data_IF_080180611426
#
_entry.id   IF_080180611426
#
_cell.length_a   1.000
_cell.length_b   1.000
_cell.length_c   1.000
_cell.angle_alpha   90.00
_cell.angle_beta   90.00
_cell.angle_gamma   90.00
#
_symmetry.space_group_name_H-M   'P 1'
#
loop_
_entity.id
_entity.type
_entity.pdbx_description
1 polymer ?
#
# COMPACT_ATOMS: atom_id res chain seq x y z
N UNK A 1 48.53 -71.49 6.69
CA UNK A 1 48.69 -70.40 6.11
C UNK A 1 47.69 -69.46 5.69
N UNK A 2 46.73 -68.94 6.02
CA UNK A 2 45.95 -68.10 5.64
C UNK A 2 45.71 -66.49 6.30
N UNK A 3 45.75 -66.14 5.24
CA UNK A 3 45.63 -64.63 5.98
C UNK A 3 44.45 -63.60 5.70
N UNK A 4 43.97 -63.08 6.92
CA UNK A 4 42.91 -62.76 7.47
C UNK A 4 42.45 -61.19 6.71
N UNK A 5 42.29 -60.31 6.05
CA UNK A 5 42.04 -59.21 5.82
C UNK A 5 40.96 -58.57 6.19
N UNK A 6 41.50 -58.22 7.32
CA UNK A 6 40.77 -57.11 8.10
C UNK A 6 40.37 -55.69 7.14
N UNK A 7 38.45 -55.46 6.96
CA UNK A 7 37.94 -54.51 6.80
C UNK A 7 37.15 -53.46 7.61
N UNK A 8 38.86 -52.42 7.56
CA UNK A 8 38.01 -51.30 8.36
C UNK A 8 36.99 -50.28 7.58
N UNK A 9 35.94 -50.37 8.50
CA UNK A 9 34.65 -49.63 8.38
C UNK A 9 34.93 -48.03 8.68
N UNK A 10 35.03 -47.34 7.65
CA UNK A 10 35.54 -46.12 8.47
C UNK A 10 34.05 -45.26 8.52
N UNK A 11 33.04 -45.36 9.66
CA UNK A 11 31.76 -44.55 9.87
C UNK A 11 32.48 -42.61 9.76
N UNK A 12 31.47 -42.05 8.90
CA UNK A 12 31.47 -40.94 8.56
C UNK A 12 30.80 -40.38 9.29
N UNK A 13 30.99 -40.00 10.54
CA UNK A 13 29.95 -38.81 11.11
C UNK A 13 29.84 -37.67 10.40
N UNK A 14 28.36 -37.02 9.53
CA UNK A 14 27.82 -36.10 9.49
C UNK A 14 27.87 -35.28 10.58
N UNK A 15 28.20 -34.47 11.29
CA UNK A 15 27.92 -33.56 12.22
C UNK A 15 27.03 -32.56 11.46
N UNK A 16 26.04 -32.82 11.26
CA UNK A 16 24.91 -31.16 10.71
C UNK A 16 25.01 -30.46 12.07
N UNK A 17 25.29 -29.16 10.93
CA UNK A 17 25.10 -27.89 11.78
C UNK A 17 23.91 -27.25 11.93
N UNK A 18 22.88 -27.72 12.64
CA UNK A 18 21.99 -26.98 12.99
C UNK A 18 21.98 -25.05 13.15
N UNK A 19 21.98 -24.83 12.32
CA UNK A 19 22.03 -22.92 12.13
C UNK A 19 20.95 -22.95 13.52
N UNK A 20 21.53 -22.07 14.61
CA UNK A 20 20.17 -21.48 15.23
C UNK A 20 19.27 -20.50 14.37
N UNK A 21 18.01 -20.85 14.38
CA UNK A 21 17.08 -19.89 13.36
C UNK A 21 17.22 -18.71 14.82
N UNK A 22 17.53 -17.55 14.40
CA UNK A 22 17.44 -16.28 15.02
C UNK A 22 16.43 -16.23 14.83
N UNK A 23 14.97 -16.23 15.16
CA UNK A 23 13.86 -15.51 15.73
C UNK A 23 14.34 -14.24 16.42
N UNK A 24 14.14 -13.11 15.53
CA UNK A 24 14.06 -11.50 16.63
C UNK A 24 13.34 -12.06 18.27
N UNK A 25 13.96 -11.67 18.79
CA UNK A 25 13.24 -11.87 20.34
C UNK A 25 12.04 -10.58 20.05
N UNK A 26 10.79 -10.80 20.47
CA UNK A 26 9.85 -10.13 20.04
C UNK A 26 9.98 -8.93 21.36
N UNK A 27 9.84 -7.55 20.23
CA UNK A 27 10.27 -6.16 21.03
C UNK A 27 9.28 -5.92 21.77
N UNK A 28 9.79 -5.49 22.93
CA UNK A 28 8.62 -4.62 23.82
C UNK A 28 7.82 -3.62 23.18
N UNK A 29 8.41 -2.56 22.24
CA UNK A 29 8.04 -1.77 21.61
C UNK A 29 8.26 -1.90 20.18
N UNK A 30 7.06 -1.94 19.01
CA UNK A 30 7.15 -1.77 17.50
C UNK A 30 7.13 -0.03 17.25
N UNK A 31 8.34 0.15 16.08
CA UNK A 31 8.18 1.48 15.59
C UNK A 31 7.52 1.48 14.35
N UNK A 32 6.78 2.43 14.22
CA UNK A 32 5.53 2.16 13.27
C UNK A 32 6.00 3.71 12.31
N UNK A 33 5.94 3.92 11.07
CA UNK A 33 6.03 5.00 10.24
C UNK A 33 5.05 4.75 9.51
N UNK A 34 4.33 6.08 9.32
CA UNK A 34 3.41 6.23 8.29
C UNK A 34 3.49 7.85 7.03
N UNK A 35 3.41 7.60 6.11
CA UNK A 35 4.12 8.33 5.23
C UNK A 35 2.88 8.58 3.90
N UNK A 36 1.98 10.02 4.03
CA UNK A 36 1.55 10.33 3.67
C UNK A 36 1.34 11.61 2.34
N UNK A 37 0.46 11.62 1.57
CA UNK A 37 0.71 11.64 -0.01
C UNK A 37 0.47 13.57 0.70
N UNK A 38 -0.55 13.72 1.47
CA UNK A 38 -1.33 15.05 1.71
C UNK A 38 -1.24 15.71 3.51
N UNK A 39 -2.24 16.30 3.73
CA UNK A 39 -2.37 16.78 5.01
C UNK A 39 -3.36 15.97 5.18
N UNK A 40 -3.47 15.55 6.78
CA UNK A 40 -4.18 14.45 7.69
C UNK A 40 -6.03 15.28 7.85
N UNK A 41 -6.05 16.45 7.34
CA UNK A 41 -7.15 17.45 7.05
C UNK A 41 -8.16 17.66 5.43
N UNK A 42 -7.49 16.36 5.03
CA UNK A 42 -8.15 16.20 3.44
C UNK A 42 -9.37 16.04 3.48
N UNK A 43 -9.68 15.04 4.93
CA UNK A 43 -11.13 14.77 5.25
C UNK A 43 -11.29 13.25 4.04
N UNK A 44 -10.48 12.61 3.32
CA UNK A 44 -10.83 12.13 2.72
C UNK A 44 -9.04 10.91 2.53
N UNK A 45 -8.65 10.63 1.71
CA UNK A 45 -7.62 9.20 1.53
C UNK A 45 -6.55 9.79 3.00
N UNK A 46 -5.68 10.59 2.87
CA UNK A 46 -4.68 10.79 3.94
C UNK A 46 -5.51 10.61 5.66
N UNK A 47 -6.68 11.56 5.92
CA UNK A 47 -7.21 11.40 6.99
C UNK A 47 -7.82 9.95 7.15
N UNK A 48 -8.37 8.97 6.58
CA UNK A 48 -8.32 7.76 6.53
C UNK A 48 -7.78 6.89 7.05
N UNK A 49 -6.60 7.06 5.92
CA UNK A 49 -5.15 6.35 6.96
C UNK A 49 -4.80 6.73 8.24
N UNK A 50 -5.05 8.27 8.76
CA UNK A 50 -4.39 8.59 9.83
C UNK A 50 -5.63 8.28 11.20
N UNK A 51 -6.41 8.11 10.99
CA UNK A 51 -7.64 7.50 11.39
C UNK A 51 -6.86 5.87 11.82
N UNK A 52 -6.85 5.25 10.96
CA UNK A 52 -6.52 4.00 11.07
C UNK A 52 -4.88 3.60 12.11
N UNK A 53 -4.27 4.93 11.77
CA UNK A 53 -2.82 5.09 12.63
C UNK A 53 -3.28 5.38 14.17
N UNK A 54 -4.15 6.20 14.53
CA UNK A 54 -5.02 6.45 15.54
C UNK A 54 -5.19 5.25 16.14
N UNK A 55 -6.38 4.38 15.76
CA UNK A 55 -6.86 3.19 15.95
C UNK A 55 -5.51 2.29 16.76
N UNK A 56 -4.11 2.69 15.84
CA UNK A 56 -3.03 1.25 16.18
C UNK A 56 -2.74 2.13 17.66
N UNK A 57 -2.62 3.56 17.68
CA UNK A 57 -1.94 3.93 18.88
C UNK A 57 -2.94 3.24 20.07
N UNK A 58 -4.47 3.45 20.09
CA UNK A 58 -5.19 3.05 21.00
C UNK A 58 -5.77 2.02 21.17
N UNK A 59 -5.19 1.06 20.01
CA UNK A 59 -5.25 -0.74 20.78
C UNK A 59 -3.88 -0.99 21.20
N UNK A 60 -2.74 -0.67 20.92
CA UNK A 60 -1.33 -1.11 21.37
C UNK A 60 -1.16 -0.12 22.58
N UNK A 61 -1.22 0.76 22.85
CA UNK A 61 -0.80 1.74 23.44
C UNK A 61 0.88 1.62 23.52
N UNK A 62 1.69 1.80 24.54
CA UNK A 62 3.21 1.88 24.70
C UNK A 62 3.82 0.78 24.18
N UNK A 63 2.55 -0.12 23.49
CA UNK A 63 3.46 -1.09 22.83
C UNK A 63 4.28 -0.72 21.09
N UNK A 64 3.48 0.68 21.17
CA UNK A 64 3.60 0.90 19.74
C UNK A 64 4.13 2.73 19.70
N UNK A 65 5.26 2.95 18.54
CA UNK A 65 5.68 4.12 18.88
C UNK A 65 4.85 4.24 17.37
N UNK A 66 4.20 5.50 16.81
CA UNK A 66 4.15 5.56 15.73
C UNK A 66 4.83 7.00 15.05
N UNK A 67 5.28 7.12 14.31
CA UNK A 67 5.93 8.35 13.26
C UNK A 67 4.92 8.67 12.36
N UNK A 68 4.64 10.16 11.76
CA UNK A 68 4.39 10.68 10.33
C UNK A 68 4.85 11.57 9.95
N UNK A 69 4.85 11.16 8.22
CA UNK A 69 5.55 12.04 7.82
C UNK A 69 4.19 12.86 5.99
N UNK A 70 4.63 13.72 5.91
CA UNK A 70 4.08 14.10 4.96
C UNK A 70 4.83 14.57 3.76
N UNK A 71 4.71 13.69 2.87
CA UNK A 71 5.62 14.34 1.61
C UNK A 71 4.90 13.56 0.17
N UNK A 72 5.18 14.66 -0.61
CA UNK A 72 4.60 14.49 -2.35
C UNK A 72 5.54 12.94 -2.86
N UNK A 73 4.27 12.39 -3.46
CA UNK A 73 5.07 11.22 -4.27
C UNK A 73 6.53 11.99 -4.97
N UNK A 74 7.07 10.92 -5.44
CA UNK A 74 8.60 11.73 -5.92
C UNK A 74 9.85 11.02 -5.23
N UNK A 75 11.06 11.73 -5.53
CA UNK A 75 12.56 11.10 -5.18
C UNK A 75 12.23 11.52 -3.81
N UNK A 76 11.54 12.64 -3.68
CA UNK A 76 11.44 12.85 -1.43
C UNK A 76 11.14 12.18 -0.55
N UNK A 77 10.07 11.28 -1.32
CA UNK A 77 9.76 10.10 -0.42
C UNK A 77 10.67 9.38 -0.17
N UNK A 78 11.40 8.74 -1.26
CA UNK A 78 12.60 7.59 -1.37
C UNK A 78 13.40 8.20 -0.32
N UNK A 79 13.68 9.66 0.26
CA UNK A 79 14.63 10.04 1.30
C UNK A 79 13.87 9.94 2.48
N UNK A 80 12.51 10.57 2.72
CA UNK A 80 12.10 10.40 3.77
C UNK A 80 11.75 8.50 4.40
N UNK A 81 11.62 7.71 3.50
CA UNK A 81 11.08 6.45 4.00
C UNK A 81 12.32 5.57 4.29
N UNK A 82 13.78 6.23 3.47
CA UNK A 82 15.29 6.06 4.52
C UNK A 82 15.62 6.62 5.63
N UNK A 83 14.71 7.95 5.88
CA UNK A 83 15.43 8.32 7.40
C UNK A 83 14.21 7.69 8.36
N UNK A 84 13.44 7.03 7.78
CA UNK A 84 12.56 6.53 8.72
C UNK A 84 12.78 5.40 9.64
N UNK A 85 13.49 4.41 8.08
CA UNK A 85 14.78 3.52 8.48
C UNK A 85 15.55 3.40 9.06
N UNK A 86 16.30 4.10 8.80
CA UNK A 86 17.89 4.68 9.33
C UNK A 86 16.90 4.87 10.95
N UNK A 87 15.94 5.96 11.66
CA UNK A 87 15.79 5.97 12.66
C UNK A 87 14.72 4.39 13.16
N UNK A 88 15.32 3.68 13.03
CA UNK A 88 14.85 2.48 13.50
C UNK A 88 13.27 1.87 13.43
N UNK A 89 12.71 2.84 12.50
CA UNK A 89 11.25 2.40 12.17
C UNK A 89 11.02 0.68 11.63
N UNK A 90 10.69 -0.17 12.38
CA UNK A 90 10.39 -1.59 12.05
C UNK A 90 9.56 -1.96 10.84
N UNK A 91 8.15 -1.13 11.22
CA UNK A 91 7.19 -1.30 10.07
C UNK A 91 6.57 0.27 9.51
N UNK A 92 6.90 0.60 7.98
CA UNK A 92 6.80 1.67 7.13
C UNK A 92 5.38 1.27 6.28
N UNK A 93 3.92 2.17 6.46
CA UNK A 93 3.49 2.23 5.69
C UNK A 93 3.29 3.47 4.56
N UNK A 94 3.63 2.92 3.56
CA UNK A 94 3.73 4.36 2.40
C UNK A 94 2.15 4.30 1.84
N UNK A 95 1.43 4.97 1.94
CA UNK A 95 0.30 5.27 1.97
C UNK A 95 -0.68 5.77 0.26
N UNK A 96 0.06 5.98 -0.76
CA UNK A 96 0.34 6.67 -2.17
C UNK A 96 0.58 5.45 -3.36
N UNK A 97 -0.23 5.51 -4.05
CA UNK A 97 0.38 4.48 -5.75
C UNK A 97 1.78 5.19 -5.81
N UNK A 98 2.11 6.21 -6.24
CA UNK A 98 3.43 6.78 -6.64
C UNK A 98 4.84 6.74 -5.36
N UNK A 99 4.34 6.23 -4.24
CA UNK A 99 5.53 5.76 -3.81
C UNK A 99 5.83 3.75 -3.91
N UNK A 100 5.19 3.49 -4.74
CA UNK A 100 5.73 1.70 -5.46
C UNK A 100 7.22 1.72 -5.31
N UNK A 101 7.98 2.84 -6.01
CA UNK A 101 9.05 2.55 -6.66
C UNK A 101 10.21 3.02 -5.61
N UNK A 102 10.06 3.95 -4.73
CA UNK A 102 10.39 4.54 -3.57
C UNK A 102 10.85 3.55 -2.41
N UNK A 103 9.57 2.72 -2.13
CA UNK A 103 9.21 1.72 -1.62
C UNK A 103 10.04 0.19 -1.63
N UNK A 104 10.24 0.08 -2.82
CA UNK A 104 10.74 -0.90 -3.40
C UNK A 104 12.40 -1.08 -3.66
N UNK A 105 12.67 0.21 -3.61
CA UNK A 105 14.11 1.21 -3.38
C UNK A 105 14.78 0.72 -2.45
N UNK A 106 14.23 1.59 -1.29
CA UNK A 106 14.36 1.29 -0.29
C UNK A 106 14.07 -0.03 0.81
N UNK A 107 13.12 -0.87 0.71
CA UNK A 107 13.06 -2.38 0.71
C UNK A 107 14.72 -3.14 0.94
N UNK A 108 15.02 -2.87 -0.60
CA UNK A 108 16.09 -3.30 -0.90
C UNK A 108 16.97 -2.97 -0.70
N UNK A 109 17.30 -2.27 0.43
CA UNK A 109 18.27 -1.36 1.47
C UNK A 109 18.07 -1.91 2.80
N UNK A 110 16.41 -2.32 2.84
CA UNK A 110 16.67 -2.17 4.83
C UNK A 110 15.99 -3.74 4.59
N UNK A 111 16.64 -4.74 4.67
CA UNK A 111 15.58 -5.83 4.24
C UNK A 111 15.28 -6.24 5.92
N UNK A 112 15.10 -6.02 7.11
CA UNK A 112 14.97 -6.33 7.99
C UNK A 112 13.45 -5.44 8.62
N UNK A 113 13.42 -3.95 7.78
CA UNK A 113 12.09 -3.12 7.80
C UNK A 113 11.08 -3.81 7.12
N UNK A 114 9.52 -3.80 7.56
CA UNK A 114 8.48 -4.52 6.96
C UNK A 114 8.10 -3.09 6.10
N UNK A 115 7.07 -3.54 5.18
CA UNK A 115 6.33 -2.01 4.59
C UNK A 115 5.74 -2.79 3.93
N UNK A 116 4.13 -1.80 3.99
CA UNK A 116 3.12 -2.00 3.55
C UNK A 116 2.88 -0.76 2.95
N UNK A 117 2.63 -1.22 1.73
CA UNK A 117 2.04 -0.21 0.50
C UNK A 117 0.66 -0.35 -0.05
N UNK A 118 0.62 0.56 -0.11
CA UNK A 118 -1.32 0.79 -0.49
C UNK A 118 -1.21 1.16 -1.98
N UNK A 119 -2.24 0.07 -2.53
CA UNK A 119 -2.72 0.12 -4.02
C UNK A 119 -2.02 0.10 -5.03
N UNK A 120 -0.75 -0.35 -4.67
CA UNK A 120 0.65 -0.27 -5.73
C UNK A 120 0.55 -1.82 -6.49
N UNK A 121 1.43 -2.47 -6.90
CA UNK A 121 1.27 -4.11 -7.31
C UNK A 121 2.90 -4.62 -7.23
N UNK A 122 3.77 -4.16 -7.29
CA UNK A 122 5.32 -4.80 -7.05
C UNK A 122 5.37 -4.99 -5.58
N UNK A 123 5.54 -6.15 -5.62
CA UNK A 123 6.24 -6.70 -4.01
C UNK A 123 7.36 -7.52 -3.93
N UNK A 124 7.74 -7.46 -2.82
CA UNK A 124 9.26 -8.20 -2.39
C UNK A 124 9.03 -8.52 -0.97
N UNK A 125 10.52 -9.40 -0.52
CA UNK A 125 10.32 -10.15 0.56
C UNK A 125 9.92 -9.47 2.29
N UNK A 126 9.78 -8.40 1.77
CA UNK A 126 9.29 -7.11 3.20
C UNK A 126 8.67 -6.13 2.55
N UNK A 127 7.91 -6.25 1.74
CA UNK A 127 7.44 -5.29 0.80
C UNK A 127 5.58 -6.44 0.98
N UNK A 128 4.85 -5.77 1.32
CA UNK A 128 2.88 -6.62 1.06
C UNK A 128 2.66 -5.15 0.47
N UNK A 129 1.54 -5.65 -0.33
CA UNK A 129 0.66 -4.62 -0.83
C UNK A 129 -0.82 -4.63 0.40
N UNK A 130 -1.86 -3.57 0.23
CA UNK A 130 -3.35 -3.47 0.59
C UNK A 130 -3.96 -2.99 -0.29
N UNK A 131 -4.82 -3.14 -0.44
CA UNK A 131 -5.99 -2.11 -1.09
C UNK A 131 -7.31 -2.72 -0.66
N UNK A 132 -8.58 -1.97 -1.14
CA UNK A 132 -9.78 -2.16 -1.05
C UNK A 132 -10.48 -2.42 -2.00
N UNK A 133 -11.41 -2.58 -2.25
CA UNK A 133 -12.15 -3.17 -3.45
C UNK A 133 -13.41 -1.38 -4.00
N UNK A 134 -12.62 -0.45 -4.27
CA UNK A 134 -13.21 0.74 -4.16
C UNK A 134 -13.96 0.58 -5.39
N UNK A 135 -14.02 -0.38 -6.35
CA UNK A 135 -15.02 -0.04 -7.79
C UNK A 135 -16.19 -1.09 -7.57
N UNK A 136 -16.08 -1.36 -6.13
CA UNK A 136 -17.53 -1.88 -5.45
C UNK A 136 -18.43 -0.66 -5.24
N UNK A 137 -17.78 0.27 -4.21
CA UNK A 137 -18.41 1.56 -4.26
C UNK A 137 -18.78 2.33 -5.17
N UNK A 138 -17.93 2.06 -6.44
CA UNK A 138 -18.42 2.58 -8.23
C UNK A 138 -19.13 2.23 -8.73
N UNK A 139 -19.50 0.78 -8.72
CA UNK A 139 -20.52 0.08 -8.77
C UNK A 139 -21.70 0.68 -8.60
N UNK A 140 -22.40 0.82 -7.01
CA UNK A 140 -23.32 1.99 -6.23
C UNK A 140 -23.60 2.75 -7.05
N UNK A 141 -22.48 3.91 -6.72
CA UNK A 141 -22.41 4.91 -7.54
C UNK A 141 -23.05 4.99 -9.24
N UNK A 142 -22.49 4.46 -10.23
CA UNK A 142 -22.65 4.04 -11.22
C UNK A 142 -24.30 4.12 -11.67
N UNK A 143 -24.71 3.22 -10.42
CA UNK A 143 -26.06 2.80 -10.17
C UNK A 143 -27.36 3.86 -10.35
N UNK A 144 -26.49 4.30 -9.22
CA UNK A 144 -27.20 5.93 -8.67
C UNK A 144 -27.46 6.68 -10.19
N UNK A 145 -26.66 7.10 -10.73
CA UNK A 145 -26.04 7.81 -11.56
C UNK A 145 -26.81 7.68 -12.67
N UNK A 146 -26.89 5.99 -13.01
CA UNK A 146 -27.93 6.33 -14.04
C UNK A 146 -29.24 5.93 -14.05
N UNK A 147 -29.66 6.13 -12.88
CA UNK A 147 -31.29 6.30 -12.52
C UNK A 147 -31.69 7.79 -12.32
N UNK A 148 -30.55 8.63 -11.83
CA UNK A 148 -30.75 10.34 -11.24
C UNK A 148 -30.53 10.99 -12.86
N UNK A 149 -29.77 10.87 -13.59
CA UNK A 149 -29.06 11.74 -14.29
C UNK A 149 -30.66 12.09 -15.72
N UNK A 150 -30.76 13.11 -16.04
CA UNK A 150 -31.58 13.60 -16.62
C UNK A 150 -31.72 14.06 -18.15
N UNK A 151 -30.03 13.69 -18.39
CA UNK A 151 -29.42 14.21 -19.50
C UNK A 151 -28.64 13.20 -20.50
N UNK A 152 -28.72 11.96 -19.82
CA UNK A 152 -28.10 10.95 -19.72
C UNK A 152 -26.35 11.48 -20.04
N UNK A 153 -26.05 12.33 -19.18
CA UNK A 153 -24.49 12.66 -19.24
C UNK A 153 -24.13 12.50 -18.05
N UNK A 154 -22.99 11.91 -17.24
CA UNK A 154 -22.61 11.85 -16.30
C UNK A 154 -20.89 12.36 -16.36
N UNK A 155 -21.09 13.30 -15.41
CA UNK A 155 -19.33 14.05 -15.33
C UNK A 155 -19.03 12.79 -14.21
N UNK A 156 -17.37 12.89 -14.37
CA UNK A 156 -16.82 11.89 -13.76
C UNK A 156 -15.14 12.64 -13.28
N UNK A 157 -15.10 13.20 -12.05
CA UNK A 157 -13.60 13.67 -12.12
C UNK A 157 -12.51 12.68 -11.99
N UNK A 158 -11.70 12.48 -12.27
CA UNK A 158 -10.11 11.09 -12.09
C UNK A 158 -9.16 11.94 -11.71
N UNK A 159 -8.90 11.55 -10.91
CA UNK A 159 -7.14 11.85 -10.14
C UNK A 159 -5.98 11.62 -11.19
N UNK A 160 -5.61 10.49 -11.12
CA UNK A 160 -4.22 10.07 -12.21
C UNK A 160 -5.70 8.98 -13.09
N UNK A 161 -4.79 8.80 -14.68
CA UNK A 161 -4.98 7.72 -14.83
C UNK A 161 -4.28 6.13 -15.19
N UNK A 162 -4.65 5.88 -13.89
CA UNK A 162 -3.77 4.36 -13.19
C UNK A 162 -4.91 3.46 -13.04
N UNK A 163 -4.24 1.81 -13.00
CA UNK A 163 -5.31 1.09 -13.04
C UNK A 163 -6.29 1.08 -12.13
N UNK A 164 -5.98 1.27 -11.04
CA UNK A 164 -7.33 1.29 -10.19
C UNK A 164 -8.32 2.28 -10.49
N UNK A 165 -7.86 3.68 -11.14
CA UNK A 165 -8.86 4.90 -10.98
C UNK A 165 -9.96 4.28 -11.94
N UNK A 166 -9.06 3.55 -13.19
CA UNK A 166 -9.99 3.56 -14.36
C UNK A 166 -10.67 2.39 -14.35
N UNK A 167 -10.17 1.59 -13.48
CA UNK A 167 -11.43 0.26 -12.88
C UNK A 167 -12.12 1.07 -12.22
N UNK A 168 -12.12 1.99 -11.29
CA UNK A 168 -13.25 2.53 -10.55
C UNK A 168 -14.47 3.25 -11.61
N UNK A 169 -13.73 3.90 -12.74
CA UNK A 169 -14.70 4.17 -13.77
C UNK A 169 -15.40 3.65 -14.33
N UNK A 170 -14.27 2.51 -14.73
CA UNK A 170 -15.36 1.28 -15.49
C UNK A 170 -16.54 0.97 -14.63
N UNK A 171 -16.40 0.34 -13.69
CA UNK A 171 -17.18 0.01 -12.78
C UNK A 171 -18.56 1.10 -12.77
N UNK A 172 -18.15 2.20 -12.71
CA UNK A 172 -19.63 3.49 -12.24
C UNK A 172 -19.98 3.37 -13.77
N UNK A 173 -19.28 3.03 -14.80
CA UNK A 173 -19.75 3.26 -16.36
C UNK A 173 -20.83 1.82 -16.51
N UNK A 174 -20.03 1.10 -16.27
CA UNK A 174 -20.99 -0.33 -16.84
C UNK A 174 -22.31 -0.45 -15.92
N UNK A 175 -22.28 -0.29 -14.49
CA UNK A 175 -23.55 -0.08 -13.94
C UNK A 175 -24.14 0.78 -13.65
N UNK A 176 -24.14 1.94 -14.46
CA UNK A 176 -24.93 3.18 -14.86
C UNK A 176 -25.69 2.65 -16.41
N UNK A 177 -25.17 1.79 -17.54
CA UNK A 177 -24.94 1.35 -18.11
C UNK A 177 -26.27 0.22 -17.97
N UNK A 178 -26.31 -0.60 -17.39
CA UNK A 178 -27.37 -1.59 -16.75
C UNK A 178 -28.75 -0.99 -16.71
N UNK A 179 -28.67 0.38 -15.95
CA UNK A 179 -29.80 0.71 -16.06
C UNK A 179 -30.44 1.90 -17.06
N UNK A 180 -29.70 2.39 -18.00
CA UNK A 180 -29.74 3.14 -18.52
C UNK A 180 -28.93 3.06 -19.60
N UNK A 181 -29.23 2.78 -20.65
CA UNK A 181 -28.19 1.90 -22.10
C UNK A 181 -27.95 3.32 -22.68
N UNK A 182 -28.36 4.69 -22.36
CA UNK A 182 -28.11 5.47 -23.32
C UNK A 182 -26.83 6.92 -22.59
N UNK A 183 -26.58 6.19 -21.25
CA UNK A 183 -25.91 7.00 -20.19
C UNK A 183 -24.57 7.04 -21.26
N UNK A 184 -23.97 8.56 -21.17
CA UNK A 184 -22.62 8.62 -21.36
C UNK A 184 -22.12 8.98 -20.17
N UNK A 185 -20.46 8.88 -20.36
CA UNK A 185 -19.39 9.05 -19.09
C UNK A 185 -18.25 10.58 -19.98
N UNK A 186 -18.70 11.29 -19.47
CA UNK A 186 -17.59 12.19 -19.71
C UNK A 186 -16.55 12.49 -18.38
N UNK A 187 -14.91 12.11 -18.91
CA UNK A 187 -14.08 11.62 -17.76
C UNK A 187 -13.26 13.51 -17.72
N UNK A 188 -13.16 14.00 -16.65
CA UNK A 188 -11.78 14.78 -16.67
C UNK A 188 -10.91 14.86 -15.82
N UNK A 189 -9.54 14.72 -16.12
CA UNK A 189 -8.91 14.45 -15.47
C UNK A 189 -7.93 15.66 -14.79
N UNK A 190 -8.09 15.48 -12.96
CA UNK A 190 -7.46 16.32 -12.32
C UNK A 190 -6.49 16.39 -12.06
N UNK A 191 -5.31 15.38 -12.00
CA UNK A 191 -4.02 15.33 -11.74
C UNK A 191 -3.59 15.97 -10.88
N UNK A 192 -4.54 15.42 -10.04
CA UNK A 192 -4.00 15.57 -8.27
C UNK A 192 -4.84 14.71 -7.60
N UNK A 193 -4.24 14.03 -5.98
CA UNK A 193 -5.08 13.28 -5.40
C UNK A 193 -5.75 14.13 -4.10
N UNK A 194 -5.59 15.44 -4.22
CA UNK A 194 -6.19 16.47 -3.36
C UNK A 194 -6.25 17.84 -3.59
N UNK A 195 -6.67 18.78 -4.21
CA UNK A 195 -6.71 19.81 -4.86
C UNK A 195 -8.18 20.58 -4.98
N UNK A 196 -8.83 21.12 -3.57
CA UNK A 196 -10.04 21.75 -3.73
C UNK A 196 -10.20 22.83 -4.73
N UNK A 197 -9.47 23.17 -5.42
CA UNK A 197 -9.64 24.57 -6.30
C UNK A 197 -9.69 23.67 -7.84
N UNK A 198 -8.67 23.01 -8.04
CA UNK A 198 -9.05 21.82 -9.29
C UNK A 198 -10.07 21.28 -9.06
N UNK A 199 -10.41 20.80 -8.55
CA UNK A 199 -11.51 19.56 -8.10
C UNK A 199 -13.17 20.73 -8.22
N UNK A 200 -12.94 22.02 -7.92
CA UNK A 200 -13.94 22.86 -8.17
C UNK A 200 -14.04 23.11 -9.75
N UNK A 201 -13.08 23.60 -10.23
CA UNK A 201 -12.33 24.30 -11.92
C UNK A 201 -13.10 23.00 -12.30
N UNK A 202 -12.73 21.76 -12.08
CA UNK A 202 -13.37 20.18 -13.34
C UNK A 202 -14.79 19.92 -13.17
N UNK A 203 -15.26 20.78 -11.89
CA UNK A 203 -17.21 20.45 -11.77
C UNK A 203 -17.97 21.50 -12.61
#
# INVERSE_FOLDING_TARGET
MKLLKGMMSALAVTAGFVMPSYADEPKDQVKVGFIYVGPTGDHGWTYRHDIGRQQVEEKYGDRVETVLESVPEGPDSERVMTDMALKGADLIFTTSFGYMDPTINVAAKFPNVKFEHATGYKQAENVSVYSARFYEGRAVQGHIAGHMTKSNIVGYIGSFPIPEVIRGINSAYIHAKDVNPDVQFKIIWAYTWFDPTKEADAA
#
